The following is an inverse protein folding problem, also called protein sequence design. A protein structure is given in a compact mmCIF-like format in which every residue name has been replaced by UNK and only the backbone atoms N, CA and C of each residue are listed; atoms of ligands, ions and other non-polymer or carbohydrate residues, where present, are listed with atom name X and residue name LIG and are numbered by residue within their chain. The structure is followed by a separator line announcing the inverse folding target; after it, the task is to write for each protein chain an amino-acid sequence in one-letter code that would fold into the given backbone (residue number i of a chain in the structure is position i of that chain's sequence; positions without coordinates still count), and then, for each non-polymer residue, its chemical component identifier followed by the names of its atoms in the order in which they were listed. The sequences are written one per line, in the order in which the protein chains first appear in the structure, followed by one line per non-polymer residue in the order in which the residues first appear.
data_IF_323461956223
#
_entry.id   IF_323461956223
#
_cell.length_a   1.000
_cell.length_b   1.000
_cell.length_c   1.000
_cell.angle_alpha   90.00
_cell.angle_beta   90.00
_cell.angle_gamma   90.00
#
_symmetry.space_group_name_H-M   'P 1'
#
loop_
_entity.id
_entity.type
_entity.pdbx_description
1 polymer ?
#
# COMPACT_ATOMS: atom_id res chain seq x y z
N UNK A 1 7.31 -3.50 -14.51
CA UNK A 1 7.36 -2.29 -15.36
C UNK A 1 7.45 -2.40 -17.01
N UNK A 2 8.19 -3.50 -17.39
CA UNK A 2 8.35 -4.04 -18.43
C UNK A 2 7.41 -4.21 -19.55
N UNK A 3 6.24 -5.08 -18.90
CA UNK A 3 4.42 -5.80 -18.90
C UNK A 3 3.90 -4.41 -19.25
N UNK A 4 3.78 -3.30 -17.90
CA UNK A 4 3.06 -2.15 -18.17
C UNK A 4 3.20 -1.40 -19.43
N UNK A 5 4.54 -0.79 -18.95
CA UNK A 5 5.40 0.05 -20.51
C UNK A 5 4.67 -0.58 -21.93
N UNK A 6 5.00 -2.06 -22.30
CA UNK A 6 4.76 -2.65 -23.35
C UNK A 6 3.33 -2.50 -24.16
N UNK A 7 2.37 -2.88 -22.89
CA UNK A 7 1.06 -2.82 -22.82
C UNK A 7 0.60 -1.21 -23.54
N UNK A 8 0.87 -0.63 -23.08
CA UNK A 8 0.41 1.11 -23.19
C UNK A 8 1.36 1.62 -24.44
N UNK A 9 2.46 0.91 -24.96
CA UNK A 9 2.88 1.53 -26.27
C UNK A 9 2.43 0.62 -27.10
N UNK A 10 1.64 -0.49 -26.95
CA UNK A 10 1.37 -1.41 -27.80
C UNK A 10 -0.42 -0.72 -28.13
N UNK A 11 -0.95 -0.08 -27.49
CA UNK A 11 -2.37 0.66 -27.80
C UNK A 11 -2.01 1.61 -28.45
N UNK A 12 -1.03 2.33 -28.81
CA UNK A 12 -1.19 3.69 -29.33
C UNK A 12 -1.34 3.71 -30.67
N UNK A 13 -2.46 4.11 -31.41
CA UNK A 13 -2.72 4.28 -33.20
C UNK A 13 -3.78 3.24 -33.06
N UNK A 14 -4.21 2.39 -31.88
CA UNK A 14 -5.20 1.30 -31.91
C UNK A 14 -6.74 1.91 -31.10
N UNK A 15 -7.81 1.32 -32.08
CA UNK A 15 -9.10 1.39 -31.21
C UNK A 15 -8.79 0.51 -30.18
N UNK A 16 -9.65 0.86 -28.97
CA UNK A 16 -9.54 -0.07 -27.61
C UNK A 16 -10.62 0.15 -26.82
N UNK A 17 -11.10 -1.29 -26.32
CA UNK A 17 -12.68 -1.25 -25.48
C UNK A 17 -11.99 -0.93 -24.03
N UNK A 18 -12.75 0.16 -23.76
CA UNK A 18 -13.23 0.47 -22.33
C UNK A 18 -14.14 0.16 -21.57
N UNK A 19 -13.88 0.14 -20.48
CA UNK A 19 -15.26 -0.46 -19.63
C UNK A 19 -15.43 0.38 -18.16
N UNK A 20 -16.52 0.66 -18.20
CA UNK A 20 -16.84 0.60 -16.30
C UNK A 20 -16.75 -0.62 -16.03
N UNK A 21 -16.29 -1.56 -14.63
CA UNK A 21 -16.87 -2.21 -13.99
C UNK A 21 -17.82 -2.72 -12.77
N UNK A 22 -18.82 -3.67 -13.18
CA UNK A 22 -20.19 -3.16 -12.54
C UNK A 22 -20.72 -4.60 -11.35
N UNK A 23 -21.22 -5.02 -11.38
CA UNK A 23 -21.38 -6.06 -10.22
C UNK A 23 -20.45 -7.47 -10.63
N UNK A 24 -20.18 -7.94 -9.54
CA UNK A 24 -19.19 -8.99 -9.88
C UNK A 24 -17.83 -8.51 -10.63
N UNK A 25 -17.55 -7.45 -11.21
CA UNK A 25 -16.16 -7.41 -12.13
C UNK A 25 -16.72 -6.89 -13.61
N UNK A 26 -17.97 -7.52 -14.18
CA UNK A 26 -18.06 -7.57 -15.11
C UNK A 26 -18.34 -6.09 -16.21
N UNK A 27 -17.63 -6.22 -17.27
CA UNK A 27 -17.89 -4.88 -17.75
C UNK A 27 -19.37 -4.78 -18.15
N UNK A 28 -19.48 -3.30 -18.11
CA UNK A 28 -20.33 -2.45 -18.26
C UNK A 28 -20.21 -1.39 -18.92
N UNK A 29 -21.38 -0.82 -19.62
CA UNK A 29 -20.70 0.61 -20.22
C UNK A 29 -19.82 0.71 -21.56
N UNK A 30 -19.34 -0.83 -22.47
CA UNK A 30 -18.05 -0.81 -22.95
C UNK A 30 -18.22 0.32 -24.44
N UNK A 31 -17.30 1.13 -24.36
CA UNK A 31 -17.22 1.97 -25.52
C UNK A 31 -15.13 1.50 -26.30
N UNK A 32 -15.38 1.85 -27.42
CA UNK A 32 -14.32 1.62 -28.49
C UNK A 32 -13.97 3.50 -28.10
N UNK A 33 -12.39 3.63 -27.69
CA UNK A 33 -11.62 4.85 -28.31
C UNK A 33 -10.42 4.36 -28.95
N UNK A 34 -10.50 5.62 -29.79
CA UNK A 34 -8.94 5.53 -30.79
C UNK A 34 -8.04 5.80 -29.76
N UNK A 35 -7.11 5.39 -29.53
CA UNK A 35 -5.97 5.61 -28.36
C UNK A 35 -4.69 6.52 -30.09
N UNK A 36 -4.64 8.01 -29.33
CA UNK A 36 -4.06 8.76 -30.01
C UNK A 36 -3.19 9.47 -29.19
N UNK A 37 -3.25 8.84 -27.61
CA UNK A 37 -1.46 9.33 -26.79
C UNK A 37 -1.75 8.28 -26.00
N UNK A 38 -0.27 7.99 -25.07
CA UNK A 38 -0.46 6.88 -23.64
C UNK A 38 0.46 7.87 -23.52
N UNK A 39 0.76 7.39 -21.86
CA UNK A 39 1.17 7.68 -20.96
C UNK A 39 1.37 7.34 -19.85
N UNK A 40 2.84 6.94 -19.03
CA UNK A 40 2.45 6.12 -17.68
C UNK A 40 1.97 7.13 -17.01
N UNK A 41 2.04 6.80 -15.65
CA UNK A 41 1.65 7.18 -14.42
C UNK A 41 3.00 8.62 -13.82
N UNK A 42 4.04 7.86 -14.33
CA UNK A 42 5.31 8.27 -13.93
C UNK A 42 4.81 9.44 -15.01
N UNK A 43 5.41 10.03 -16.35
CA UNK A 43 5.46 10.70 -17.26
C UNK A 43 3.75 12.20 -16.70
N UNK A 44 3.41 11.21 -16.15
CA UNK A 44 1.97 12.16 -16.06
C UNK A 44 2.77 12.93 -14.52
N UNK A 45 2.79 12.69 -13.60
CA UNK A 45 3.33 13.12 -12.15
C UNK A 45 4.45 14.03 -12.53
N UNK A 46 5.54 13.70 -13.43
CA UNK A 46 6.60 14.57 -13.90
C UNK A 46 6.04 15.48 -15.06
N UNK A 47 5.36 15.34 -15.26
CA UNK A 47 4.54 17.07 -16.32
C UNK A 47 3.46 17.78 -15.40
N UNK A 48 3.45 17.55 -14.15
CA UNK A 48 2.81 18.14 -13.06
C UNK A 48 3.71 18.56 -12.26
N UNK A 49 4.87 18.57 -12.42
CA UNK A 49 6.07 18.54 -11.42
C UNK A 49 6.17 17.99 -10.08
N UNK A 50 5.46 16.86 -9.74
CA UNK A 50 4.88 16.01 -8.81
C UNK A 50 6.17 14.41 -9.07
N UNK A 51 7.00 14.79 -8.21
CA UNK A 51 7.82 13.76 -7.72
C UNK A 51 7.69 12.20 -8.03
N UNK A 52 7.43 11.37 -8.74
CA UNK A 52 7.01 9.80 -8.69
C UNK A 52 7.84 8.52 -7.98
N UNK A 53 7.32 7.97 -7.20
CA UNK A 53 7.81 6.75 -6.57
C UNK A 53 6.52 5.48 -6.98
N UNK A 54 7.22 4.48 -7.65
CA UNK A 54 6.08 3.54 -7.27
C UNK A 54 5.92 2.30 -6.14
N UNK A 55 5.21 2.06 -5.46
CA UNK A 55 5.79 0.82 -4.69
C UNK A 55 4.43 -0.19 -5.49
N UNK A 56 4.49 -1.36 -5.83
CA UNK A 56 4.44 -2.08 -6.72
C UNK A 56 3.53 -3.32 -5.59
N UNK A 57 2.82 -3.16 -5.08
CA UNK A 57 1.90 -4.00 -4.11
C UNK A 57 0.86 -4.81 -4.40
N UNK A 58 0.70 -6.25 -4.50
CA UNK A 58 -0.27 -7.11 -4.88
C UNK A 58 -1.45 -6.24 -3.95
N UNK A 59 -2.66 -6.30 -4.79
CA UNK A 59 -3.98 -6.05 -4.20
C UNK A 59 -4.30 -7.02 -3.31
N UNK A 60 -5.56 -6.24 -2.04
CA UNK A 60 -5.55 -7.08 -1.08
C UNK A 60 -5.02 -7.65 -0.23
N UNK A 61 -3.90 -7.65 -0.33
CA UNK A 61 -2.28 -8.18 0.60
C UNK A 61 -1.48 -7.40 0.95
N UNK A 62 -0.87 -7.55 2.72
CA UNK A 62 -0.76 -7.00 3.11
C UNK A 62 0.82 -6.67 2.53
N UNK A 63 1.43 -5.58 2.66
CA UNK A 63 2.56 -5.26 2.00
C UNK A 63 3.95 -6.34 2.32
N UNK A 64 4.74 -6.90 1.81
CA UNK A 64 5.86 -7.95 1.81
C UNK A 64 6.61 -7.35 2.80
N UNK A 65 7.46 -8.20 2.89
CA UNK A 65 8.87 -7.31 3.89
C UNK A 65 9.62 -7.00 3.31
N UNK A 66 10.15 -6.99 1.76
CA UNK A 66 11.38 -6.20 1.25
C UNK A 66 10.51 -4.80 0.40
N UNK A 67 8.76 -4.88 0.08
CA UNK A 67 8.08 -3.71 -0.51
C UNK A 67 8.27 -2.66 0.79
N UNK A 68 8.07 -3.34 2.04
CA UNK A 68 8.28 -2.40 3.45
C UNK A 68 9.31 -1.69 3.72
N UNK A 69 10.93 -2.35 3.30
CA UNK A 69 12.14 -2.09 3.74
C UNK A 69 12.12 -0.99 2.67
N UNK A 70 11.65 -1.60 0.96
CA UNK A 70 12.30 -0.42 0.07
C UNK A 70 11.45 0.63 1.08
N UNK A 71 10.49 0.72 0.86
CA UNK A 71 9.15 2.08 1.80
C UNK A 71 10.49 2.88 2.70
N UNK A 72 10.62 2.18 3.54
CA UNK A 72 11.17 2.63 4.39
C UNK A 72 12.81 3.27 3.79
N UNK A 73 13.77 2.63 3.09
CA UNK A 73 14.69 3.19 2.66
C UNK A 73 14.35 4.44 1.81
N UNK A 74 13.17 4.30 0.94
CA UNK A 74 12.63 5.68 0.60
C UNK A 74 12.59 7.45 1.70
N UNK A 75 11.38 6.43 2.65
CA UNK A 75 11.33 7.46 3.72
C UNK A 75 12.32 7.89 4.25
N UNK A 76 13.38 7.43 4.55
CA UNK A 76 14.74 7.76 5.35
C UNK A 76 15.34 8.87 4.12
N UNK A 77 15.31 8.77 3.21
CA UNK A 77 15.38 9.95 2.03
C UNK A 77 14.83 11.45 1.46
N UNK A 78 13.87 10.90 2.43
CA UNK A 78 12.89 12.32 2.09
C UNK A 78 13.44 13.79 2.82
N UNK A 79 13.37 15.00 2.37
CA UNK A 79 13.74 16.16 3.27
C UNK A 79 12.59 16.43 3.85
N UNK A 80 12.67 17.13 5.65
CA UNK A 80 11.96 17.37 6.74
C UNK A 80 10.64 17.92 6.29
N UNK A 81 10.47 18.76 4.99
CA UNK A 81 9.50 19.97 4.01
C UNK A 81 8.80 18.59 3.30
N UNK A 82 9.05 17.55 2.82
CA UNK A 82 8.24 16.44 1.92
C UNK A 82 6.67 16.30 2.36
N UNK A 83 5.80 16.06 1.42
CA UNK A 83 4.70 16.14 1.18
C UNK A 83 4.47 14.29 0.35
N UNK A 84 3.87 13.52 1.12
CA UNK A 84 3.52 12.32 0.45
C UNK A 84 2.10 12.11 0.06
N UNK A 85 1.98 12.13 -1.45
CA UNK A 85 0.42 11.61 -1.81
C UNK A 85 0.56 10.43 -2.04
N UNK A 86 -0.11 9.23 -0.75
CA UNK A 86 -0.34 7.86 -1.61
C UNK A 86 -1.79 7.72 -2.14
N UNK A 87 -1.81 6.57 -3.51
CA UNK A 87 -3.13 6.75 -4.05
C UNK A 87 -2.50 4.79 -4.50
N UNK A 88 -4.03 4.45 -4.48
CA UNK A 88 -3.91 3.11 -5.29
C UNK A 88 -5.56 3.02 -5.75
N UNK A 89 -5.86 2.08 -6.40
CA UNK A 89 -6.94 1.66 -7.25
C UNK A 89 -8.09 2.40 -6.98
N UNK A 90 -8.71 2.54 -5.40
CA UNK A 90 -9.82 3.26 -4.61
C UNK A 90 -9.40 4.34 -3.45
N UNK A 91 -7.93 4.15 -3.17
CA UNK A 91 -7.45 4.90 -2.13
C UNK A 91 -7.71 4.36 -0.65
N UNK A 92 -8.73 3.28 -0.75
CA UNK A 92 -8.65 2.61 0.47
C UNK A 92 -7.69 1.93 0.79
N UNK A 93 -7.74 0.38 0.62
CA UNK A 93 -6.71 -0.59 1.52
C UNK A 93 -5.11 -0.34 1.36
N UNK A 94 -5.00 -0.16 0.53
CA UNK A 94 -3.05 -0.08 0.42
C UNK A 94 -2.35 1.57 0.51
N UNK A 95 -3.49 2.70 0.44
CA UNK A 95 -3.81 4.07 0.48
C UNK A 95 -3.38 3.73 2.32
N UNK A 96 -4.26 3.25 2.30
CA UNK A 96 -4.45 3.61 4.38
C UNK A 96 -3.47 2.89 5.12
N UNK A 97 -2.93 1.61 4.64
CA UNK A 97 -1.92 0.56 4.97
C UNK A 97 -0.71 1.66 4.86
N UNK A 98 -0.06 2.05 4.13
CA UNK A 98 1.09 3.10 3.85
C UNK A 98 1.15 4.49 4.79
N UNK A 99 -0.45 5.12 4.94
CA UNK A 99 -0.55 6.39 5.20
C UNK A 99 -0.38 5.90 7.03
N UNK A 100 -0.61 5.08 7.61
CA UNK A 100 -0.59 4.53 8.84
C UNK A 100 1.02 3.86 9.35
N UNK A 101 1.46 3.30 8.06
CA UNK A 101 3.18 2.89 8.50
C UNK A 101 3.66 4.25 8.37
N UNK A 102 3.49 5.24 7.38
CA UNK A 102 4.16 6.62 7.50
C UNK A 102 3.88 7.50 8.84
N UNK A 103 2.84 6.89 9.45
CA UNK A 103 2.50 8.03 10.47
C UNK A 103 2.89 7.19 11.79
N UNK A 104 3.15 5.91 11.79
CA UNK A 104 3.81 5.16 12.89
C UNK A 104 5.33 5.95 12.89
N UNK A 105 6.14 5.75 11.65
CA UNK A 105 7.43 6.28 11.59
C UNK A 105 7.36 8.27 11.84
N UNK A 106 6.49 9.08 11.65
CA UNK A 106 6.90 10.11 12.03
C UNK A 106 6.25 10.44 13.17
N UNK A 107 5.25 9.64 13.75
CA UNK A 107 4.76 9.96 15.18
C UNK A 107 5.16 8.67 16.40
N UNK A 108 6.21 8.30 16.26
CA UNK A 108 6.30 7.15 17.10
C UNK A 108 6.32 6.86 19.10
N UNK A 109 5.68 7.99 19.67
CA UNK A 109 5.48 8.35 20.33
C UNK A 109 3.60 8.56 20.59
N UNK A 110 2.99 8.36 19.79
CA UNK A 110 1.39 8.07 19.95
C UNK A 110 1.21 7.12 19.84
N UNK A 111 0.04 6.37 20.78
CA UNK A 111 -0.34 5.84 20.87
C UNK A 111 -1.00 5.09 19.43
N UNK A 112 -1.22 3.44 19.36
CA UNK A 112 -1.53 2.46 18.34
C UNK A 112 -2.57 2.90 18.39
N UNK A 113 -3.32 3.33 19.19
CA UNK A 113 -5.19 3.34 18.86
C UNK A 113 -5.21 4.98 18.14
N UNK A 114 -4.93 5.71 18.38
CA UNK A 114 -4.79 7.25 18.19
C UNK A 114 -4.80 7.46 16.76
N UNK A 115 -2.95 6.71 16.17
CA UNK A 115 -2.74 6.72 14.81
C UNK A 115 -3.88 5.97 14.10
N UNK A 116 -4.60 4.72 14.07
CA UNK A 116 -5.57 3.96 13.62
C UNK A 116 -6.64 4.41 13.63
N UNK A 117 -7.28 5.14 14.48
CA UNK A 117 -8.25 5.86 14.48
C UNK A 117 -8.08 7.45 13.57
N UNK A 118 -6.86 8.29 14.36
CA UNK A 118 -6.85 9.06 13.02
C UNK A 118 -7.03 9.17 11.42
N UNK A 119 -6.44 8.13 10.98
CA UNK A 119 -6.34 7.91 9.59
C UNK A 119 -7.78 6.98 8.63
N UNK A 120 -8.63 6.74 10.53
CA UNK A 120 -10.00 6.18 9.30
C UNK A 120 -10.62 7.41 9.20
N UNK A 121 -10.24 8.76 10.21
CA UNK A 121 -11.31 9.27 10.69
C UNK A 121 -11.14 10.30 9.37
N UNK A 122 -10.23 10.59 8.99
CA UNK A 122 -9.42 11.21 7.72
C UNK A 122 -9.98 10.75 6.37
N UNK A 123 -10.75 9.76 6.73
CA UNK A 123 -11.72 8.90 5.06
C UNK A 123 -10.77 7.83 4.80
N UNK A 124 -9.82 7.37 5.38
CA UNK A 124 -9.23 6.35 5.13
C UNK A 124 -9.92 4.78 5.40
N UNK A 125 -9.67 3.50 5.34
CA UNK A 125 -10.05 2.19 5.94
C UNK A 125 -10.08 2.12 7.42
N UNK A 126 -9.90 1.65 8.19
CA UNK A 126 -9.98 1.14 9.72
C UNK A 126 -8.79 -0.14 8.83
N UNK A 127 -7.50 0.10 9.11
CA UNK A 127 -6.83 -1.04 9.05
C UNK A 127 -6.66 -2.09 9.68
N UNK A 128 -6.76 -2.05 11.05
CA UNK A 128 -6.68 -3.06 12.47
C UNK A 128 -8.51 -3.79 12.09
N UNK A 129 -8.97 -3.60 11.10
CA UNK A 129 -10.81 -4.55 10.58
C UNK A 129 -9.91 -6.14 10.70
N UNK A 130 -10.50 -7.07 11.52
CA UNK A 130 -10.36 -8.32 11.20
C UNK A 130 -12.20 -8.81 11.48
N UNK A 131 -11.90 -9.66 10.57
CA UNK A 131 -13.69 -10.79 10.86
C UNK A 131 -13.56 -11.62 11.31
N UNK A 132 -14.14 -11.59 12.72
CA UNK A 132 -14.24 -12.41 13.68
C UNK A 132 -14.87 -13.74 13.36
N UNK A 133 -15.73 -13.51 12.36
CA UNK A 133 -16.56 -15.23 11.85
C UNK A 133 -16.43 -14.93 10.04
N UNK A 134 -15.55 -15.26 9.33
CA UNK A 134 -15.50 -15.28 7.99
C UNK A 134 -16.60 -16.37 7.70
N UNK A 135 -17.62 -15.80 6.53
CA UNK A 135 -18.62 -16.78 5.74
C UNK A 135 -17.87 -17.79 5.05
N UNK A 136 -18.08 -18.99 4.64
CA UNK A 136 -16.86 -20.34 4.24
C UNK A 136 -17.06 -19.33 2.37
N UNK A 137 -17.82 -18.06 1.87
CA UNK A 137 -17.64 -17.89 0.90
C UNK A 137 -16.94 -16.18 0.63
N UNK A 138 -16.45 -16.08 2.19
CA UNK A 138 -15.42 -14.94 2.60
C UNK A 138 -13.99 -15.42 2.16
N UNK A 139 -13.91 -15.38 0.76
CA UNK A 139 -11.91 -15.59 0.09
C UNK A 139 -11.17 -14.52 0.78
N UNK A 140 -11.83 -13.36 1.26
CA UNK A 140 -10.85 -12.34 1.95
C UNK A 140 -10.39 -12.68 3.19
N UNK A 141 -10.78 -13.09 4.11
CA UNK A 141 -11.22 -13.13 5.96
C UNK A 141 -10.00 -13.94 6.18
N UNK A 142 -8.91 -14.46 5.35
CA UNK A 142 -7.59 -14.17 6.85
C UNK A 142 -6.77 -13.57 5.81
N UNK A 143 -6.86 -12.56 5.01
CA UNK A 143 -5.99 -11.30 4.79
C UNK A 143 -6.59 -10.09 5.38
N UNK A 144 -7.44 -10.10 6.11
CA UNK A 144 -8.03 -9.01 6.92
C UNK A 144 -7.39 -9.71 8.01
N UNK A 145 -7.62 -10.70 8.81
CA UNK A 145 -6.20 -11.06 9.34
C UNK A 145 -4.63 -11.00 9.50
N UNK A 146 -4.62 -11.27 8.42
CA UNK A 146 -2.96 -10.84 8.27
C UNK A 146 -2.57 -9.64 8.48
N UNK A 147 -3.71 -8.65 7.92
CA UNK A 147 -3.45 -6.97 7.80
C UNK A 147 -3.62 -6.45 9.22
N UNK A 148 -4.89 -7.12 10.11
CA UNK A 148 -4.67 -6.39 11.27
C UNK A 148 -3.23 -6.99 12.20
N UNK A 149 -2.82 -8.28 12.36
CA UNK A 149 -1.48 -8.37 12.94
C UNK A 149 -0.74 -8.03 12.39
N UNK A 150 -0.35 -7.90 11.41
CA UNK A 150 1.12 -7.10 10.51
C UNK A 150 0.93 -5.32 10.57
N UNK A 151 -0.03 -4.64 10.60
CA UNK A 151 -0.25 -3.46 11.53
C UNK A 151 0.24 -3.10 12.66
N UNK A 152 0.04 -4.27 13.54
CA UNK A 152 -0.16 -4.15 15.33
C UNK A 152 1.75 -4.94 15.11
N UNK A 153 2.13 -4.97 14.41
CA UNK A 153 3.69 -5.74 14.39
C UNK A 153 4.75 -4.60 13.78
N UNK A 154 4.32 -3.91 12.71
CA UNK A 154 4.48 -3.26 12.46
C UNK A 154 4.59 -1.53 13.36
N UNK A 155 3.71 -1.42 14.10
CA UNK A 155 4.09 -0.50 15.23
C UNK A 155 5.09 -1.05 15.94
N UNK A 156 4.90 -2.05 16.73
CA UNK A 156 5.85 -2.57 17.83
C UNK A 156 7.05 -2.81 17.00
N UNK A 157 7.74 -2.56 16.24
CA UNK A 157 8.82 -2.70 15.35
C UNK A 157 9.58 -0.98 15.46
N UNK A 158 8.59 -0.12 15.08
CA UNK A 158 8.85 1.35 15.07
C UNK A 158 9.07 1.17 16.41
N UNK A 159 8.39 0.72 17.07
CA UNK A 159 8.72 1.47 18.22
C UNK A 159 10.20 1.21 18.86
N UNK A 160 10.73 -0.42 18.82
CA UNK A 160 11.66 -0.87 18.97
C UNK A 160 12.89 -0.26 18.27
N UNK A 161 12.92 0.25 16.92
CA UNK A 161 13.77 0.86 16.62
C UNK A 161 14.10 2.25 16.53
N UNK A 162 13.08 2.65 17.13
CA UNK A 162 13.16 4.02 17.44
C UNK A 162 13.57 4.06 18.80
N UNK A 163 14.16 2.90 19.80
CA UNK A 163 15.06 2.80 20.70
C UNK A 163 16.56 2.21 20.73
N UNK A 164 16.32 1.76 19.07
CA UNK A 164 17.73 1.16 18.62
C UNK A 164 18.56 1.58 17.33
N UNK A 165 18.16 2.48 17.11
CA UNK A 165 18.55 4.03 16.37
C UNK A 165 18.26 3.10 14.51
N UNK A 166 17.44 2.57 14.43
CA UNK A 166 16.72 1.94 13.35
C UNK A 166 17.85 0.63 12.83
N UNK A 167 18.69 0.29 13.30
CA UNK A 167 19.71 -0.83 13.08
C UNK A 167 19.21 -2.05 12.41
N UNK A 168 17.88 -2.42 12.32
CA UNK A 168 17.47 -3.51 12.20
C UNK A 168 16.90 -2.99 10.86
N UNK A 169 16.79 -3.83 9.72
CA UNK A 169 15.48 -3.65 9.19
C UNK A 169 14.30 -4.24 8.98
N UNK A 170 13.10 -4.13 8.60
CA UNK A 170 11.43 -4.88 8.88
C UNK A 170 11.24 -6.18 8.59
N UNK A 171 12.43 -6.56 7.80
CA UNK A 171 12.53 -8.19 7.04
C UNK A 171 13.25 -9.00 8.26
N UNK A 172 14.22 -8.93 8.46
CA UNK A 172 15.16 -8.80 9.52
C UNK A 172 14.15 -9.06 11.01
N UNK A 173 13.83 -7.41 11.55
CA UNK A 173 13.00 -7.66 12.72
C UNK A 173 11.74 -9.11 13.13
N UNK A 174 10.91 -8.76 11.43
CA UNK A 174 9.96 -9.63 11.45
C UNK A 174 10.43 -10.89 11.96
N UNK A 175 11.65 -11.27 10.87
CA UNK A 175 12.00 -13.13 11.03
C UNK A 175 12.02 -13.23 12.51
N UNK A 176 12.99 -12.60 13.06
CA UNK A 176 13.53 -12.60 14.46
C UNK A 176 12.23 -12.67 15.40
N UNK A 177 11.80 -12.06 15.16
CA UNK A 177 10.00 -12.31 16.20
C UNK A 177 9.48 -13.62 16.31
N UNK A 178 9.31 -14.16 14.74
CA UNK A 178 8.95 -15.44 14.39
C UNK A 178 9.37 -16.42 14.91
N UNK A 179 10.96 -16.44 14.62
CA UNK A 179 12.06 -17.25 15.66
C UNK A 179 11.26 -17.90 16.81
N UNK A 180 11.75 -16.51 17.88
CA UNK A 180 11.13 -16.41 19.12
C UNK A 180 9.94 -17.23 19.23
N UNK A 181 8.71 -16.47 18.84
CA UNK A 181 7.43 -17.28 18.84
C UNK A 181 7.33 -18.69 18.89
N UNK A 182 8.01 -19.33 18.10
CA UNK A 182 8.32 -20.60 17.52
C UNK A 182 8.86 -21.28 18.63
N UNK A 183 9.98 -20.73 19.59
CA UNK A 183 10.92 -21.55 20.38
C UNK A 183 9.99 -21.48 21.39
N UNK A 184 8.85 -20.41 21.73
CA UNK A 184 8.48 -20.37 23.15
C UNK A 184 7.15 -21.20 23.53
#
# INVERSE_FOLDING_TARGET
MADEQQRLQAALGKDVIVYDQGKGDLPIHPRVIAVRRVQTEQELADSKGIHYVRLANTDHLWPTPDEIDAFLAFVRTLPDDAWLHFHCEAGAGRTTAYMVMYDMIKNPGLPYKDIVYRQYEIGGNYTPHDVAHPKRSDWKGPYYHEKHEMVSLFYQYVHDQTKQGWSQSWSQWLKNKRMRVNNS
#
